data_IF_138919307649
#
_entry.id   IF_138919307649
#
_cell.length_a   1.000
_cell.length_b   1.000
_cell.length_c   1.000
_cell.angle_alpha   90.00
_cell.angle_beta   90.00
_cell.angle_gamma   90.00
#
_symmetry.space_group_name_H-M   'P 1'
#
loop_
_entity.id
_entity.type
_entity.pdbx_description
1 polymer ?
#
# COMPACT_ATOMS: atom_id res chain seq x y z
N UNK A 1 -11.39 -17.37 3.70
CA UNK A 1 -10.47 -17.79 2.87
C UNK A 1 -9.47 -17.01 2.72
N UNK A 2 -8.21 -17.05 2.77
CA UNK A 2 -6.84 -16.56 1.84
C UNK A 2 -7.31 -16.65 0.19
N UNK A 3 -6.63 -15.08 -0.16
CA UNK A 3 -7.09 -14.83 -1.58
C UNK A 3 -5.67 -16.10 -1.64
N UNK A 4 -6.14 -16.93 -2.99
CA UNK A 4 -5.27 -17.57 -3.64
C UNK A 4 -4.43 -16.59 -4.70
N UNK A 5 -3.48 -16.66 -4.53
CA UNK A 5 -2.36 -16.09 -5.54
C UNK A 5 -2.44 -16.89 -6.97
N UNK A 6 -3.31 -16.13 -7.65
CA UNK A 6 -3.35 -16.65 -8.92
C UNK A 6 -2.20 -17.02 -9.71
N UNK A 7 -2.41 -18.01 -10.70
CA UNK A 7 -0.93 -18.79 -11.45
C UNK A 7 -1.29 -18.48 -12.91
N UNK A 8 -1.97 -17.64 -13.19
CA UNK A 8 -1.88 -17.71 -14.98
C UNK A 8 -2.79 -15.98 -14.84
N UNK A 9 -2.47 -15.52 -15.90
CA UNK A 9 -2.74 -14.52 -16.78
C UNK A 9 -4.70 -14.87 -16.98
N UNK A 10 -5.22 -15.42 -16.66
CA UNK A 10 -6.59 -16.02 -17.60
C UNK A 10 -7.19 -15.91 -16.03
N UNK A 11 -6.33 -16.33 -14.77
CA UNK A 11 -7.48 -16.39 -13.16
C UNK A 11 -7.20 -14.83 -12.80
N UNK A 12 -6.16 -13.88 -13.78
CA UNK A 12 -5.78 -12.33 -13.45
C UNK A 12 -7.21 -12.41 -13.83
N UNK A 13 -7.47 -12.17 -15.18
CA UNK A 13 -8.82 -11.73 -16.11
C UNK A 13 -9.93 -11.71 -15.16
N UNK A 14 -10.43 -13.49 -15.01
CA UNK A 14 -10.97 -13.43 -14.72
C UNK A 14 -11.51 -12.87 -13.19
N UNK A 15 -10.88 -12.97 -12.19
CA UNK A 15 -11.07 -11.72 -11.27
C UNK A 15 -11.36 -10.79 -11.25
N UNK A 16 -10.67 -9.82 -12.31
CA UNK A 16 -10.81 -8.62 -12.74
C UNK A 16 -12.08 -8.19 -13.31
N UNK A 17 -12.89 -9.21 -13.95
CA UNK A 17 -14.08 -8.86 -14.79
C UNK A 17 -15.23 -9.06 -13.97
N UNK A 18 -14.62 -10.21 -12.49
CA UNK A 18 -16.02 -10.31 -11.51
C UNK A 18 -16.11 -8.79 -10.88
N UNK A 19 -14.58 -8.89 -10.40
CA UNK A 19 -14.70 -7.51 -9.06
C UNK A 19 -14.13 -5.80 -9.80
N UNK A 20 -14.67 -5.82 -10.84
CA UNK A 20 -14.54 -4.85 -11.71
C UNK A 20 -15.94 -4.62 -11.83
N UNK A 21 -16.88 -5.50 -11.78
CA UNK A 21 -18.53 -5.35 -11.88
C UNK A 21 -18.64 -5.12 -10.04
N UNK A 22 -18.33 -5.72 -9.11
CA UNK A 22 -18.72 -5.40 -7.69
C UNK A 22 -18.16 -4.03 -6.88
N UNK A 23 -17.03 -3.37 -8.21
CA UNK A 23 -16.58 -2.39 -7.61
C UNK A 23 -17.32 -1.13 -8.64
N UNK A 24 -17.60 -1.52 -9.47
CA UNK A 24 -18.96 -0.29 -9.93
C UNK A 24 -20.06 -0.01 -9.31
N UNK A 25 -20.84 -1.64 -9.20
CA UNK A 25 -22.13 -1.52 -8.32
C UNK A 25 -22.28 -0.77 -6.83
N UNK A 26 -20.94 -1.09 -6.28
CA UNK A 26 -20.43 -0.24 -5.26
C UNK A 26 -20.66 1.25 -4.86
N UNK A 27 -19.86 1.28 -6.29
CA UNK A 27 -19.67 3.19 -6.18
C UNK A 27 -20.88 3.61 -6.69
N UNK A 28 -21.86 3.06 -7.52
CA UNK A 28 -23.49 3.48 -8.01
C UNK A 28 -24.16 3.34 -6.92
N UNK A 29 -23.93 2.58 -5.02
CA UNK A 29 -24.40 2.97 -4.62
C UNK A 29 -24.17 4.13 -3.39
N UNK A 30 -22.94 4.48 -3.91
CA UNK A 30 -21.93 5.68 -3.09
C UNK A 30 -23.02 7.38 -3.36
N UNK A 31 -23.72 8.00 -2.33
CA UNK A 31 -24.29 9.21 -2.48
C UNK A 31 -23.32 10.20 -3.69
N UNK A 32 -21.81 9.40 -3.47
CA UNK A 32 -21.06 10.75 -3.92
C UNK A 32 -20.63 10.20 -5.51
N UNK A 33 -21.00 8.88 -6.21
CA UNK A 33 -20.67 8.70 -7.36
C UNK A 33 -22.26 8.82 -8.07
N UNK A 34 -23.53 9.18 -7.51
CA UNK A 34 -25.03 9.05 -7.88
C UNK A 34 -24.33 10.42 -9.07
N UNK A 35 -24.98 9.91 -10.36
CA UNK A 35 -25.18 10.69 -11.02
C UNK A 35 -23.66 11.28 -11.83
N UNK A 36 -22.53 10.74 -11.35
CA UNK A 36 -21.04 10.97 -12.07
C UNK A 36 -20.79 9.47 -13.17
N UNK A 37 -21.22 8.37 -12.10
CA UNK A 37 -21.40 6.98 -13.51
C UNK A 37 -22.25 6.88 -13.63
N UNK A 38 -22.24 6.99 -15.10
CA UNK A 38 -23.60 6.71 -15.96
C UNK A 38 -24.63 5.66 -15.54
N UNK A 39 -25.91 6.23 -15.47
CA UNK A 39 -27.41 5.13 -15.04
C UNK A 39 -27.09 4.30 -16.03
N UNK A 40 -26.83 4.37 -16.82
CA UNK A 40 -27.19 2.60 -18.17
C UNK A 40 -25.99 2.39 -18.36
N UNK A 41 -24.58 2.44 -17.36
CA UNK A 41 -23.59 1.95 -17.32
C UNK A 41 -23.71 0.07 -17.25
N UNK A 42 -23.69 -0.82 -18.54
CA UNK A 42 -23.52 -2.16 -18.84
C UNK A 42 -22.50 -2.74 -18.06
N UNK A 43 -22.72 -3.18 -16.31
CA UNK A 43 -22.26 -3.91 -15.71
C UNK A 43 -21.16 -5.15 -15.87
N UNK A 44 -21.94 -5.52 -17.40
CA UNK A 44 -21.76 -6.94 -18.10
C UNK A 44 -20.90 -6.86 -19.04
N UNK A 45 -20.30 -5.79 -19.40
CA UNK A 45 -19.54 -5.57 -20.51
C UNK A 45 -18.20 -4.24 -20.08
N UNK A 46 -17.80 -4.39 -18.48
CA UNK A 46 -16.79 -3.78 -18.13
C UNK A 46 -15.65 -4.34 -18.80
N UNK A 47 -15.28 -5.38 -19.43
CA UNK A 47 -14.34 -5.59 -20.10
C UNK A 47 -13.83 -5.11 -20.96
N UNK A 48 -14.89 -4.51 -21.98
CA UNK A 48 -15.18 -3.57 -23.20
C UNK A 48 -14.01 -2.34 -22.89
N UNK A 49 -13.42 -2.04 -22.94
CA UNK A 49 -12.50 -0.41 -22.97
C UNK A 49 -13.67 1.02 -23.22
N UNK A 50 -14.04 0.66 -24.50
CA UNK A 50 -15.65 1.44 -24.64
C UNK A 50 -16.31 1.54 -23.33
N UNK A 51 -16.60 0.85 -23.07
CA UNK A 51 -17.87 0.97 -21.18
C UNK A 51 -16.73 1.37 -20.50
N UNK A 52 -15.87 0.48 -20.04
CA UNK A 52 -14.93 1.22 -18.79
C UNK A 52 -14.86 2.60 -18.63
N UNK A 53 -14.51 3.07 -20.05
CA UNK A 53 -14.15 4.63 -20.24
C UNK A 53 -15.19 5.43 -20.36
N UNK A 54 -16.17 4.92 -19.83
CA UNK A 54 -17.28 5.77 -19.51
C UNK A 54 -17.06 6.26 -18.15
N UNK A 55 -16.86 5.58 -17.24
CA UNK A 55 -16.78 5.94 -15.64
C UNK A 55 -15.85 7.11 -15.68
N UNK A 56 -15.73 8.19 -14.87
CA UNK A 56 -15.13 9.28 -14.69
C UNK A 56 -14.09 9.29 -13.97
N UNK A 57 -12.71 9.16 -14.48
CA UNK A 57 -11.91 9.33 -13.28
C UNK A 57 -11.91 9.87 -11.51
N UNK A 58 -11.66 9.80 -10.78
CA UNK A 58 -11.71 10.28 -9.56
C UNK A 58 -9.99 10.48 -9.15
N UNK A 59 -10.52 11.71 -9.31
CA UNK A 59 -9.24 12.63 -8.47
C UNK A 59 -9.11 13.14 -6.90
N UNK A 60 -8.20 13.44 -5.98
CA UNK A 60 -8.09 13.88 -4.94
C UNK A 60 -8.73 14.77 -4.43
N UNK A 61 -8.47 16.29 -5.67
CA UNK A 61 -9.28 17.28 -5.24
C UNK A 61 -10.85 16.97 -5.15
N UNK A 62 -11.50 16.59 -6.12
CA UNK A 62 -12.78 15.87 -6.04
C UNK A 62 -13.27 15.50 -4.45
N UNK A 63 -12.08 13.99 -3.77
CA UNK A 63 -12.47 13.87 -2.25
C UNK A 63 -12.35 15.22 -1.31
N UNK A 64 -11.39 15.94 -1.45
CA UNK A 64 -11.10 17.36 -0.69
C UNK A 64 -12.29 18.58 -0.74
N UNK A 65 -12.94 18.36 -1.75
CA UNK A 65 -14.42 19.10 -2.24
C UNK A 65 -15.48 18.17 -1.28
N UNK A 66 -15.32 17.36 -0.83
CA UNK A 66 -16.08 16.93 0.26
C UNK A 66 -15.56 17.66 2.00
N UNK A 67 -16.78 18.13 2.83
CA UNK A 67 -16.68 18.91 4.17
C UNK A 67 -15.41 17.32 4.60
N UNK A 68 -14.92 17.59 5.59
CA UNK A 68 -14.68 16.17 6.44
C UNK A 68 -15.70 15.82 7.33
N UNK A 69 -16.57 16.72 7.98
CA UNK A 69 -18.39 16.01 8.60
C UNK A 69 -18.70 15.13 8.12
N UNK A 70 -18.73 15.56 6.83
CA UNK A 70 -19.56 15.08 5.76
C UNK A 70 -19.28 13.77 5.07
N UNK A 71 -17.79 13.37 4.32
CA UNK A 71 -16.78 12.34 3.92
C UNK A 71 -17.85 10.92 4.40
N UNK A 72 -17.98 10.86 6.21
CA UNK A 72 -18.77 9.40 6.24
C UNK A 72 -19.83 9.27 5.59
N UNK A 73 -21.09 10.25 5.37
CA UNK A 73 -22.02 10.35 5.26
C UNK A 73 -22.43 10.47 3.54
N UNK A 74 -21.72 10.75 2.75
CA UNK A 74 -21.60 11.15 1.33
C UNK A 74 -20.54 10.18 0.24
N UNK A 75 -19.37 9.70 0.92
CA UNK A 75 -18.67 8.79 -0.03
C UNK A 75 -18.59 7.47 0.86
N UNK A 76 -18.65 7.46 2.12
CA UNK A 76 -18.77 5.75 2.53
C UNK A 76 -20.10 5.20 2.68
N UNK A 77 -20.19 3.56 1.71
CA UNK A 77 -21.13 3.36 2.01
C UNK A 77 -21.48 2.19 3.12
N UNK A 78 -20.46 2.27 4.08
CA UNK A 78 -20.46 1.23 4.54
C UNK A 78 -21.53 1.93 6.46
N UNK A 79 -22.10 0.89 7.24
CA UNK A 79 -22.72 1.48 8.45
C UNK A 79 -21.71 1.65 9.55
N UNK A 80 -21.52 3.08 10.65
CA UNK A 80 -20.44 2.93 11.48
C UNK A 80 -20.20 2.07 11.83
N UNK A 81 -20.96 1.08 12.32
CA UNK A 81 -20.97 -0.22 13.18
C UNK A 81 -20.02 -1.13 12.53
N UNK A 82 -20.17 -0.92 11.07
CA UNK A 82 -19.08 -2.16 10.13
C UNK A 82 -17.43 -1.46 9.91
N UNK A 83 -17.50 -0.06 10.46
CA UNK A 83 -16.29 0.54 10.20
C UNK A 83 -15.08 0.18 11.12
N UNK A 84 -14.03 -0.58 10.64
CA UNK A 84 -13.07 -1.23 11.80
C UNK A 84 -11.58 -0.18 12.42
N UNK A 85 -11.33 0.52 11.14
CA UNK A 85 -10.94 1.75 11.27
C UNK A 85 -10.63 2.81 10.19
N UNK A 86 -10.19 3.64 10.45
CA UNK A 86 -10.03 5.16 9.92
C UNK A 86 -8.75 5.53 9.07
N UNK A 87 -8.66 5.21 8.22
CA UNK A 87 -6.83 5.64 7.81
C UNK A 87 -6.79 7.04 7.80
N UNK A 88 -5.34 7.73 7.86
CA UNK A 88 -5.14 8.93 7.65
C UNK A 88 -4.30 8.74 6.53
N UNK A 89 -4.66 9.86 5.19
CA UNK A 89 -3.79 10.25 4.47
C UNK A 89 -2.43 11.22 5.19
N UNK A 90 -1.07 11.57 4.33
CA UNK A 90 -0.25 12.13 4.40
C UNK A 90 -0.28 13.74 5.05
N UNK A 91 -1.26 13.76 4.22
CA UNK A 91 -1.88 15.55 4.15
C UNK A 91 -0.61 16.69 3.55
N UNK A 92 0.20 15.88 3.20
CA UNK A 92 1.35 16.78 2.36
C UNK A 92 1.02 18.13 1.30
N UNK A 93 -0.19 18.35 1.12
CA UNK A 93 -0.83 19.21 0.12
C UNK A 93 -2.11 19.71 0.77
N UNK A 94 -1.97 19.90 2.52
CA UNK A 94 -3.36 20.39 2.75
C UNK A 94 -3.89 20.06 3.45
N UNK A 95 -5.40 19.79 4.05
CA UNK A 95 -6.33 18.79 4.90
C UNK A 95 -5.81 17.70 4.99
N UNK A 96 -5.36 16.58 5.81
CA UNK A 96 -5.70 15.25 5.49
C UNK A 96 -7.42 14.43 5.00
N UNK A 97 -7.25 13.51 4.39
CA UNK A 97 -8.43 12.98 4.32
C UNK A 97 -8.74 12.10 5.17
N UNK A 98 -9.21 11.23 6.05
CA UNK A 98 -9.75 9.95 6.68
C UNK A 98 -10.53 8.84 5.72
N UNK A 99 -9.79 7.82 5.05
CA UNK A 99 -10.41 6.60 4.47
C UNK A 99 -11.23 5.79 5.75
N UNK A 100 -12.58 5.42 5.83
CA UNK A 100 -13.15 4.42 6.47
C UNK A 100 -12.96 2.78 5.73
N UNK A 101 -12.15 2.15 6.49
CA UNK A 101 -12.11 0.95 6.47
C UNK A 101 -13.16 0.10 7.11
N UNK A 102 -13.92 -0.97 6.48
CA UNK A 102 -14.58 -2.23 6.98
C UNK A 102 -14.05 -3.22 7.98
N UNK A 103 -14.25 -4.10 8.85
CA UNK A 103 -13.68 -5.09 8.80
C UNK A 103 -13.09 -6.17 7.89
N UNK A 104 -13.98 -6.46 6.69
CA UNK A 104 -13.92 -6.97 5.73
C UNK A 104 -12.58 -5.97 4.53
N UNK A 105 -12.66 -4.64 4.30
CA UNK A 105 -11.36 -4.00 3.81
C UNK A 105 -9.66 -4.22 4.77
N UNK A 106 -10.31 -4.34 5.78
CA UNK A 106 -8.99 -4.90 6.82
C UNK A 106 -8.51 -6.09 6.32
N UNK A 107 -9.21 -7.28 6.31
CA UNK A 107 -8.68 -8.59 5.81
C UNK A 107 -8.27 -8.20 4.85
N UNK A 108 -8.63 -7.81 3.50
CA UNK A 108 -8.13 -7.83 2.01
C UNK A 108 -6.54 -6.78 1.94
N UNK A 109 -6.75 -5.52 2.64
CA UNK A 109 -5.51 -4.44 3.02
C UNK A 109 -4.22 -5.96 3.52
N UNK A 110 -4.73 -6.45 4.59
CA UNK A 110 -3.46 -7.17 5.33
C UNK A 110 -2.51 -8.19 4.59
N UNK A 111 -4.36 -8.52 3.51
CA UNK A 111 -3.35 -9.52 2.53
C UNK A 111 -2.66 -8.86 1.05
N UNK A 112 -2.71 -7.60 1.00
CA UNK A 112 -1.76 -6.99 -0.25
C UNK A 112 -0.62 -6.50 0.75
N UNK A 113 -0.24 -6.32 1.76
CA UNK A 113 0.62 -5.92 3.07
C UNK A 113 1.73 -7.11 3.17
N UNK A 114 1.01 -8.33 3.42
CA UNK A 114 1.63 -9.83 3.43
C UNK A 114 2.50 -9.93 2.11
N UNK A 115 1.93 -10.01 0.92
CA UNK A 115 2.38 -10.03 -0.40
C UNK A 115 3.67 -9.20 -0.37
N UNK A 116 3.69 -8.09 0.14
CA UNK A 116 5.48 -7.44 0.59
C UNK A 116 6.21 -7.91 0.63
N UNK A 117 5.88 -9.20 2.30
CA UNK A 117 7.08 -9.88 2.52
C UNK A 117 7.22 -11.38 1.90
N UNK A 118 6.30 -11.62 0.97
CA UNK A 118 6.45 -12.73 0.13
C UNK A 118 7.59 -12.76 -1.16
N UNK A 119 7.46 -10.88 -1.65
CA UNK A 119 8.25 -10.53 -2.57
C UNK A 119 9.32 -10.73 -1.99
N UNK A 120 10.08 -10.22 -0.91
CA UNK A 120 11.38 -9.92 -0.02
C UNK A 120 11.92 -11.12 0.60
N UNK A 121 11.08 -12.49 0.51
CA UNK A 121 11.30 -14.08 0.71
C UNK A 121 11.41 -14.19 1.75
N UNK A 122 11.04 -13.52 2.67
CA UNK A 122 10.30 -13.58 4.13
C UNK A 122 9.73 -14.72 4.86
N UNK A 123 10.13 -15.34 5.67
CA UNK A 123 10.26 -16.57 5.87
C UNK A 123 9.07 -16.65 7.92
N UNK A 124 8.58 -17.63 8.16
CA UNK A 124 8.31 -17.56 9.37
C UNK A 124 9.81 -17.99 10.76
N UNK A 125 10.83 -18.06 10.00
CA UNK A 125 11.69 -17.85 11.15
C UNK A 125 12.51 -16.46 11.01
N UNK A 126 12.02 -15.61 10.54
CA UNK A 126 12.28 -14.12 10.29
C UNK A 126 11.68 -13.49 11.63
N UNK A 127 12.24 -12.14 11.90
CA UNK A 127 11.52 -11.27 12.76
C UNK A 127 11.78 -9.73 12.43
N UNK A 128 11.19 -8.48 12.56
CA UNK A 128 10.77 -7.81 11.65
C UNK A 128 10.58 -6.60 12.42
N UNK A 129 12.23 -5.44 12.46
CA UNK A 129 11.47 -4.44 13.52
C UNK A 129 11.33 -3.05 12.88
N UNK A 130 10.21 -2.80 13.08
CA UNK A 130 9.17 -2.09 12.48
C UNK A 130 9.31 -0.78 13.29
N UNK A 131 9.41 0.29 12.12
CA UNK A 131 10.33 1.58 12.78
C UNK A 131 9.13 2.55 11.56
N UNK A 132 8.04 2.06 11.12
CA UNK A 132 7.22 2.87 10.60
C UNK A 132 6.34 3.94 11.33
N UNK A 133 5.71 4.60 11.58
CA UNK A 133 4.70 5.02 11.74
C UNK A 133 3.56 3.95 12.75
N UNK A 134 3.57 4.20 13.95
CA UNK A 134 2.03 3.40 14.39
C UNK A 134 1.10 4.31 14.63
N UNK A 135 -0.50 3.98 14.55
CA UNK A 135 -1.48 4.77 15.00
C UNK A 135 -2.02 5.40 13.31
N UNK A 136 -2.59 5.98 13.83
CA UNK A 136 -3.78 6.88 12.23
C UNK A 136 -2.84 6.22 11.14
N UNK A 137 -1.83 5.98 10.77
CA UNK A 137 -0.88 6.12 9.55
C UNK A 137 -1.29 4.24 9.21
N UNK A 138 -1.94 3.65 8.21
CA UNK A 138 -2.04 2.32 8.45
C UNK A 138 -0.70 1.45 8.23
N UNK A 139 0.09 2.18 7.26
CA UNK A 139 1.54 1.41 6.76
C UNK A 139 2.05 0.81 8.19
N UNK A 140 2.75 0.95 8.80
CA UNK A 140 3.44 0.29 9.94
C UNK A 140 1.96 -0.89 10.75
N UNK A 141 1.32 -0.44 11.66
CA UNK A 141 0.03 -1.30 11.72
C UNK A 141 0.11 -2.47 10.85
N UNK A 142 -0.25 -2.29 9.91
CA UNK A 142 -1.10 -3.31 8.48
C UNK A 142 0.36 -3.67 8.28
N UNK A 143 1.86 -3.54 7.77
CA UNK A 143 2.75 -4.52 7.67
C UNK A 143 3.31 -5.11 9.32
N UNK A 144 2.81 -5.22 10.27
CA UNK A 144 3.79 -5.12 11.65
C UNK A 144 2.37 -6.85 11.58
N UNK A 145 1.08 -6.35 11.17
CA UNK A 145 -0.09 -7.85 11.35
C UNK A 145 -0.33 -8.62 10.27
N UNK A 146 0.66 -8.13 9.16
CA UNK A 146 0.77 -8.83 7.99
C UNK A 146 1.84 -9.42 8.26
N UNK A 147 3.02 -9.34 8.92
CA UNK A 147 4.03 -10.24 9.35
C UNK A 147 3.63 -11.83 10.04
N UNK A 148 3.04 -10.90 11.21
CA UNK A 148 2.18 -11.93 12.35
C UNK A 148 0.81 -12.92 11.53
N UNK A 149 0.61 -12.72 10.40
CA UNK A 149 -0.29 -13.48 10.05
C UNK A 149 0.62 -14.91 9.17
N UNK A 150 1.88 -14.29 8.47
CA UNK A 150 2.77 -15.06 8.07
C UNK A 150 3.35 -15.62 9.34
N UNK A 151 3.66 -15.29 10.57
CA UNK A 151 4.18 -16.54 11.18
C UNK A 151 5.50 -15.42 12.03
N UNK A 152 5.83 -14.39 11.22
CA UNK A 152 6.57 -13.95 11.60
C UNK A 152 6.94 -12.94 12.57
N UNK A 153 7.48 -12.74 13.75
CA UNK A 153 7.78 -11.96 14.69
C UNK A 153 7.96 -10.89 14.55
N UNK A 154 7.68 -9.73 15.20
CA UNK A 154 7.61 -8.34 15.13
C UNK A 154 7.90 -7.44 16.43
N UNK A 155 8.82 -6.28 16.27
CA UNK A 155 8.99 -5.90 17.23
C UNK A 155 8.71 -4.35 16.84
N UNK A 156 7.40 -4.05 17.76
CA UNK A 156 6.60 -2.96 17.69
C UNK A 156 7.51 -1.53 18.28
N UNK A 157 8.31 -1.40 17.29
CA UNK A 157 9.24 -0.26 17.50
C UNK A 157 8.18 1.42 17.35
N UNK A 158 8.19 1.51 16.26
CA UNK A 158 7.40 3.09 15.73
C UNK A 158 8.37 3.56 15.26
N UNK A 159 8.04 4.71 14.34
CA UNK A 159 9.00 5.88 14.38
C UNK A 159 9.42 6.68 15.00
N UNK A 160 10.31 7.45 15.09
CA UNK A 160 11.20 8.17 16.54
C UNK A 160 10.68 8.69 17.24
N UNK A 161 9.40 9.37 16.90
CA UNK A 161 8.75 9.55 18.05
C UNK A 161 7.60 8.74 19.41
N UNK A 162 7.38 7.54 18.50
CA UNK A 162 7.23 6.24 19.52
C UNK A 162 8.15 5.97 20.43
N UNK A 163 9.34 5.72 19.53
CA UNK A 163 10.46 4.91 20.08
C UNK A 163 12.08 5.76 19.76
N UNK A 164 12.63 6.71 20.86
CA UNK A 164 13.69 7.44 20.16
C UNK A 164 14.87 6.47 19.53
N UNK A 165 15.22 7.06 18.01
CA UNK A 165 16.35 6.72 17.17
C UNK A 165 17.36 5.82 17.52
N UNK A 166 18.14 6.18 19.22
CA UNK A 166 18.91 5.82 19.76
C UNK A 166 17.87 4.82 20.74
N UNK A 167 17.07 4.46 21.23
CA UNK A 167 16.85 3.33 21.62
C UNK A 167 16.67 2.42 20.54
N UNK A 168 16.00 2.41 19.31
CA UNK A 168 15.72 1.23 18.43
C UNK A 168 17.32 1.08 17.96
N UNK A 169 18.00 1.57 17.67
CA UNK A 169 19.62 0.84 17.68
C UNK A 169 20.39 0.03 18.81
N UNK A 170 19.47 0.41 19.89
CA UNK A 170 20.10 -0.81 20.80
C UNK A 170 19.19 -1.68 21.11
N UNK A 171 18.04 -1.30 20.72
CA UNK A 171 17.18 -2.61 20.24
C UNK A 171 17.03 -3.69 18.91
N UNK A 172 17.75 -3.39 18.29
CA UNK A 172 18.56 -3.66 17.24
C UNK A 172 19.43 -4.55 17.49
N UNK A 173 20.73 -3.86 18.27
CA UNK A 173 21.38 -4.95 18.86
C UNK A 173 20.89 -6.04 19.94
N UNK A 174 20.24 -5.11 20.94
CA UNK A 174 19.56 -6.75 21.47
C UNK A 174 18.89 -7.57 21.71
N UNK A 175 17.85 -7.01 20.53
CA UNK A 175 17.06 -8.33 19.70
C UNK A 175 17.25 -8.91 18.48
N UNK A 176 18.45 -8.38 17.80
CA UNK A 176 18.80 -9.16 16.48
C UNK A 176 17.60 -9.51 15.80
N UNK A 177 17.10 -8.43 15.30
CA UNK A 177 15.82 -9.10 14.53
C UNK A 177 16.89 -9.19 12.66
N UNK A 178 16.23 -9.70 11.73
CA UNK A 178 16.53 -10.70 10.56
C UNK A 178 16.18 -9.39 9.49
N UNK A 179 14.92 -8.56 9.94
CA UNK A 179 14.29 -7.93 8.83
C UNK A 179 14.23 -6.52 9.77
N UNK A 180 14.35 -5.56 9.02
CA UNK A 180 13.90 -4.11 9.29
C UNK A 180 13.42 -3.20 8.36
N UNK A 181 12.09 -2.87 8.61
CA UNK A 181 11.19 -1.96 7.65
C UNK A 181 10.83 -0.50 8.55
N UNK A 182 10.81 0.48 7.96
CA UNK A 182 10.98 2.07 7.82
C UNK A 182 10.98 2.07 6.38
N UNK A 183 10.74 3.85 7.01
CA UNK A 183 11.00 5.07 5.75
C UNK A 183 12.62 4.92 5.07
N UNK A 184 12.93 4.64 3.66
CA UNK A 184 14.34 4.57 3.61
C UNK A 184 15.20 5.57 3.99
N UNK A 185 14.48 6.97 4.05
CA UNK A 185 15.09 8.02 4.69
C UNK A 185 15.79 8.10 6.25
N UNK A 186 14.60 6.86 7.38
CA UNK A 186 14.48 6.57 8.43
C UNK A 186 15.81 5.93 8.80
N UNK A 187 15.49 4.73 7.96
CA UNK A 187 16.55 4.16 8.45
C UNK A 187 18.32 4.28 7.80
N UNK A 188 18.28 5.34 6.96
CA UNK A 188 19.55 6.08 6.56
C UNK A 188 19.97 6.84 7.92
N UNK A 189 18.75 7.40 8.09
CA UNK A 189 18.93 8.12 9.71
C UNK A 189 19.40 7.33 10.74
N UNK A 190 18.82 6.49 10.92
CA UNK A 190 19.63 5.05 11.78
C UNK A 190 21.00 4.84 11.43
N UNK A 191 21.39 4.80 10.41
CA UNK A 191 22.25 4.29 10.01
C UNK A 191 23.37 5.33 9.81
N UNK A 192 23.81 6.48 9.63
CA UNK A 192 24.03 7.46 10.20
C UNK A 192 24.63 7.36 11.79
N UNK A 193 23.41 7.22 12.59
CA UNK A 193 23.74 7.47 13.97
C UNK A 193 24.87 6.43 14.68
N UNK A 194 24.22 5.04 14.18
CA UNK A 194 24.76 4.07 14.65
C UNK A 194 26.26 4.29 14.22
N UNK A 195 26.40 4.69 12.91
CA UNK A 195 28.18 4.82 12.30
C UNK A 195 28.73 5.94 13.46
N UNK A 196 28.44 6.70 13.65
CA UNK A 196 28.94 7.84 14.40
C UNK A 196 29.28 7.29 15.56
N UNK A 197 28.45 6.32 16.78
CA UNK A 197 28.82 5.66 17.94
C UNK A 197 29.40 4.44 17.57
N UNK A 198 30.16 4.41 16.41
CA UNK A 198 30.96 2.86 16.12
C UNK A 198 30.04 1.30 16.12
N UNK A 199 28.71 1.57 15.85
CA UNK A 199 28.10 0.49 15.83
C UNK A 199 27.93 0.18 14.55
N UNK A 200 28.53 -1.16 13.86
CA UNK A 200 28.50 -1.81 12.74
C UNK A 200 27.19 -2.48 12.57
N UNK A 201 26.51 -1.56 12.02
CA UNK A 201 25.06 -2.56 11.23
C UNK A 201 25.30 -3.33 10.11
N UNK A 202 26.48 -3.25 9.24
CA UNK A 202 26.54 -4.38 8.04
C UNK A 202 26.97 -5.69 8.71
N UNK A 203 27.48 -5.59 9.83
CA UNK A 203 27.97 -6.60 10.30
C UNK A 203 26.89 -7.40 11.84
N UNK A 204 25.77 -6.91 11.31
CA UNK A 204 24.38 -7.11 12.21
C UNK A 204 23.71 -8.06 12.15
N UNK A 205 22.33 -8.06 12.37
CA UNK A 205 21.49 -9.22 12.03
C UNK A 205 20.59 -9.04 11.16
N UNK A 206 20.62 -7.85 11.10
CA UNK A 206 19.03 -7.43 9.36
C UNK A 206 19.93 -7.64 8.39
N UNK A 207 19.52 -8.67 7.43
CA UNK A 207 19.51 -8.43 6.50
C UNK A 207 18.70 -8.40 5.14
N UNK A 208 17.28 -8.08 5.26
CA UNK A 208 16.53 -7.55 4.81
C UNK A 208 15.91 -6.12 5.04
N UNK A 209 15.63 -5.20 4.40
CA UNK A 209 15.13 -3.85 4.49
C UNK A 209 13.85 -3.99 3.60
N UNK A 210 12.70 -4.11 4.12
CA UNK A 210 11.59 -2.87 3.24
C UNK A 210 11.35 -1.95 4.09
N UNK A 211 11.27 -1.20 2.41
CA UNK A 211 10.90 0.50 3.12
C UNK A 211 9.85 0.44 2.19
N UNK A 212 9.29 2.07 2.33
CA UNK A 212 8.04 2.13 1.72
C UNK A 212 8.07 4.20 1.80
N UNK A 213 6.69 4.07 1.25
CA UNK A 213 6.19 5.55 1.14
C UNK A 213 6.86 6.98 0.88
N UNK A 214 7.81 6.55 0.41
CA UNK A 214 8.87 7.99 0.07
C UNK A 214 9.80 7.08 -1.38
N UNK A 215 9.90 7.86 -2.35
CA UNK A 215 11.03 7.32 -3.37
C UNK A 215 12.08 6.67 -2.97
N UNK A 216 12.91 5.89 -3.27
CA UNK A 216 14.09 5.43 -3.06
C UNK A 216 14.90 5.61 -4.65
N UNK A 217 15.86 6.35 -4.37
CA UNK A 217 17.01 6.26 -5.88
C UNK A 217 17.88 5.68 -5.87
N UNK A 218 18.76 5.24 -6.46
CA UNK A 218 19.85 4.04 -7.12
C UNK A 218 20.77 4.65 -6.02
N UNK A 219 20.95 5.97 -5.66
CA UNK A 219 22.09 6.24 -4.83
C UNK A 219 21.83 6.61 -3.69
N UNK A 220 20.37 6.57 -3.00
CA UNK A 220 19.79 6.47 -1.89
C UNK A 220 20.13 4.57 -1.22
N UNK A 221 19.56 4.03 -2.42
CA UNK A 221 19.72 2.66 -2.18
C UNK A 221 20.89 1.99 -1.89
N UNK A 222 21.83 2.12 -3.07
CA UNK A 222 23.34 1.75 -2.45
C UNK A 222 24.15 1.98 -1.19
N UNK A 223 23.71 3.41 -1.07
CA UNK A 223 24.22 4.02 0.44
C UNK A 223 23.30 3.18 1.73
N UNK A 224 22.08 3.21 1.87
CA UNK A 224 21.66 2.29 2.70
C UNK A 224 21.77 0.80 2.90
N UNK A 225 21.66 -0.24 1.90
CA UNK A 225 22.46 -1.68 1.41
C UNK A 225 23.86 -1.33 1.96
N UNK A 226 24.54 -0.58 1.54
CA UNK A 226 25.84 -0.46 2.06
C UNK A 226 26.40 -0.58 3.70
N UNK A 227 25.43 0.30 4.05
CA UNK A 227 26.08 0.76 5.64
C UNK A 227 25.34 -0.19 6.19
N UNK A 228 24.00 -0.55 6.03
CA UNK A 228 23.44 -2.40 6.98
C UNK A 228 23.84 -3.49 6.43
N UNK A 229 24.49 -3.54 5.21
CA UNK A 229 24.74 -5.30 4.84
C UNK A 229 23.79 -6.10 4.23
N UNK A 230 22.47 -4.75 3.78
CA UNK A 230 21.18 -5.86 3.43
C UNK A 230 20.53 -5.58 2.29
N UNK A 231 19.48 -6.49 1.79
CA UNK A 231 19.32 -6.10 0.45
C UNK A 231 18.20 -5.24 0.64
N UNK A 232 17.70 -4.35 -0.14
CA UNK A 232 16.22 -3.50 0.02
C UNK A 232 15.45 -3.68 -0.61
N UNK A 233 14.04 -3.57 -0.24
CA UNK A 233 12.80 -3.97 -0.87
C UNK A 233 11.97 -2.48 -0.85
N UNK A 234 11.54 -1.87 -2.06
CA UNK A 234 10.99 -0.85 -1.97
C UNK A 234 8.95 -1.54 -2.66
N UNK A 235 8.37 -0.71 -1.81
CA UNK A 235 7.08 -1.28 -1.48
C UNK A 235 6.60 0.44 -2.09
N UNK A 236 5.52 -0.02 -3.37
CA UNK A 236 4.62 0.30 -3.76
C UNK A 236 3.35 0.58 -3.14
N UNK A 237 2.58 1.78 -2.37
CA UNK A 237 1.25 1.82 -2.67
C UNK A 237 0.65 3.01 -1.70
N UNK A 238 -0.70 3.47 -1.52
CA UNK A 238 -1.18 4.66 -1.23
C UNK A 238 -2.23 4.37 -0.23
N UNK A 239 -2.63 5.67 0.27
CA UNK A 239 -3.16 5.33 1.83
C UNK A 239 -5.02 4.39 1.26
N UNK A 240 -5.30 5.10 -0.36
CA UNK A 240 -6.49 5.12 -0.87
C UNK A 240 -7.12 3.81 -1.10
N UNK A 241 -5.65 2.98 -1.75
CA UNK A 241 -5.46 1.39 -1.96
C UNK A 241 -4.99 0.54 -1.08
N UNK A 242 -3.61 1.18 -0.28
CA UNK A 242 -2.93 0.02 0.15
C UNK A 242 -1.83 -0.36 -0.36
N UNK A 243 -1.36 -1.52 0.31
CA UNK A 243 -0.47 -2.05 -0.60
C UNK A 243 -0.31 -2.48 -2.78
N UNK A 244 0.21 -1.98 -3.22
CA UNK A 244 -0.32 -2.10 -4.52
C UNK A 244 1.07 -3.50 -5.27
N UNK A 245 2.18 -3.38 -5.01
CA UNK A 245 2.94 -4.26 -5.39
C UNK A 245 4.41 -3.88 -4.42
N UNK A 246 5.65 -4.65 -5.11
CA UNK A 246 6.67 -4.20 -4.02
C UNK A 246 7.92 -5.07 -5.07
N UNK A 247 8.81 -4.39 -4.71
CA UNK A 247 9.94 -5.23 -5.36
C UNK A 247 10.49 -6.84 -5.24
N UNK A 248 10.91 -6.92 -6.32
CA UNK A 248 11.34 -8.72 -6.53
C UNK A 248 12.54 -9.05 -6.12
N UNK A 249 13.35 -10.04 -6.45
CA UNK A 249 14.85 -10.18 -6.16
C UNK A 249 15.39 -9.47 -7.37
N UNK A 250 14.93 -9.23 -8.36
CA UNK A 250 15.68 -8.62 -9.83
C UNK A 250 15.83 -6.93 -9.89
N UNK A 251 14.63 -6.28 -8.65
CA UNK A 251 14.91 -4.99 -8.46
C UNK A 251 15.03 -4.15 -9.44
N UNK A 252 14.34 -4.77 -10.69
CA UNK A 252 13.98 -4.07 -12.48
C UNK A 252 12.58 -3.69 -12.27
N UNK A 253 11.75 -3.53 -11.15
CA UNK A 253 10.66 -2.67 -11.20
C UNK A 253 9.76 -3.45 -10.00
N UNK A 254 8.43 -2.38 -10.28
CA UNK A 254 7.33 -3.28 -8.97
C UNK A 254 6.69 -4.38 -9.63
N UNK A 255 6.52 -5.96 -8.70
CA UNK A 255 5.43 -6.86 -8.83
C UNK A 255 4.53 -6.19 -8.51
N UNK A 256 3.16 -5.52 -9.34
CA UNK A 256 1.93 -5.27 -9.50
C UNK A 256 1.27 -6.21 -8.85
N UNK A 257 0.22 -6.10 -7.77
CA UNK A 257 -0.90 -7.22 -7.73
C UNK A 257 -2.24 -6.94 -8.17
N UNK A 258 -1.79 -7.31 -9.58
CA UNK A 258 -2.89 -6.99 -10.70
C UNK A 258 -4.41 -7.66 -10.20
N UNK A 259 -4.26 -9.26 -9.04
CA UNK A 259 -5.23 -9.42 -9.27
C UNK A 259 -6.40 -8.75 -7.82
N UNK A 260 -5.35 -8.24 -7.36
CA UNK A 260 -6.25 -7.10 -6.11
C UNK A 260 -6.57 -5.91 -6.55
N UNK A 261 -5.74 -5.08 -7.88
CA UNK A 261 -6.13 -3.23 -8.03
C UNK A 261 -5.79 -3.68 -9.84
N UNK A 262 -6.96 -3.26 -10.23
CA UNK A 262 -7.03 -2.71 -11.85
C UNK A 262 -6.05 -1.42 -12.06
N UNK A 263 -5.07 -1.70 -12.78
CA UNK A 263 -3.93 -0.59 -12.66
C UNK A 263 -4.19 -0.33 -14.19
N UNK A 264 -4.06 0.93 -14.42
CA UNK A 264 -4.14 1.94 -16.02
C UNK A 264 -3.02 2.72 -15.80
N UNK A 265 -2.23 2.71 -17.15
CA UNK A 265 -0.76 4.12 -16.82
C UNK A 265 -2.01 4.40 -18.09
N UNK A 266 -2.34 5.60 -18.02
CA UNK A 266 -3.20 6.89 -19.26
C UNK A 266 -1.92 7.80 -19.80
N UNK A 267 -2.43 8.34 -20.62
CA UNK A 267 -1.66 9.81 -21.33
C UNK A 267 -2.44 11.08 -20.41
N UNK A 268 -1.93 11.91 -19.96
CA UNK A 268 -2.68 13.01 -19.47
C UNK A 268 -4.04 13.58 -20.45
N UNK A 269 -3.85 13.77 -21.97
CA UNK A 269 -4.34 14.33 -22.45
C UNK A 269 -4.33 13.24 -23.85
N UNK A 270 -5.20 12.66 -24.30
CA UNK A 270 -6.45 12.49 -23.72
C UNK A 270 -7.52 11.46 -23.05
N UNK A 271 -6.09 10.90 -21.97
CA UNK A 271 -6.27 9.97 -20.53
C UNK A 271 -7.14 8.39 -21.53
N UNK A 272 -5.88 8.36 -22.66
CA UNK A 272 -5.91 7.13 -23.33
C UNK A 272 -4.72 6.40 -22.43
N UNK A 273 -4.82 4.66 -23.11
CA UNK A 273 -3.97 4.30 -22.74
C UNK A 273 -2.69 3.95 -23.16
N UNK A 274 -1.55 4.15 -22.31
CA UNK A 274 -0.24 4.25 -22.81
C UNK A 274 -0.03 3.33 -23.40
N UNK A 275 1.35 3.40 -24.89
CA UNK A 275 1.53 2.25 -25.06
C UNK A 275 2.87 1.75 -23.93
N UNK A 276 2.96 -0.14 -24.26
CA UNK A 276 4.47 -0.60 -23.23
C UNK A 276 5.41 0.18 -23.38
N UNK A 277 6.32 0.61 -22.14
CA UNK A 277 6.73 1.47 -22.34
C UNK A 277 7.27 2.94 -22.37
N UNK A 278 5.67 3.19 -21.90
CA UNK A 278 5.58 4.79 -22.13
C UNK A 278 5.09 5.10 -20.94
N UNK A 279 5.57 6.46 -20.34
CA UNK A 279 5.29 7.00 -18.91
C UNK A 279 4.06 7.74 -19.43
N UNK A 280 3.31 7.32 -18.23
CA UNK A 280 1.39 8.26 -17.99
C UNK A 280 1.27 7.96 -16.57
N UNK A 281 0.30 8.81 -16.27
CA UNK A 281 -0.33 8.79 -14.67
C UNK A 281 -1.31 7.52 -14.57
N UNK A 282 -0.62 6.64 -13.38
CA UNK A 282 -1.34 6.16 -13.00
C UNK A 282 -3.24 6.12 -12.20
N UNK A 283 -3.91 5.23 -12.67
CA UNK A 283 -5.23 4.84 -12.67
C UNK A 283 -5.56 3.52 -11.87
N UNK A 284 -5.59 3.79 -10.52
CA UNK A 284 -5.96 2.59 -9.67
C UNK A 284 -7.23 2.50 -9.40
N UNK A 285 -7.68 1.11 -9.47
CA UNK A 285 -9.31 0.46 -9.23
C UNK A 285 -8.89 -0.16 -7.79
N UNK A 286 -8.77 0.08 -6.63
CA UNK A 286 -9.32 -1.18 -5.46
C UNK A 286 -10.18 -1.98 -6.05
N UNK A 287 -10.07 -3.46 -6.25
CA UNK A 287 -10.59 -4.72 -6.21
C UNK A 287 -11.42 -5.11 -5.15
N UNK A 288 -10.93 -5.51 -4.10
CA UNK A 288 -11.35 -5.92 -3.12
C UNK A 288 -11.43 -5.04 -1.83
N UNK A 289 -10.50 -3.79 -1.58
CA UNK A 289 -10.69 -3.07 -0.18
C UNK A 289 -11.76 -1.38 -0.98
N UNK A 290 -13.14 -1.53 -1.37
CA UNK A 290 -14.40 -0.44 -1.68
C UNK A 290 -15.13 -0.92 -0.96
N UNK A 291 -15.34 -1.81 -0.03
CA UNK A 291 -16.97 -1.88 1.02
C UNK A 291 -17.28 -0.44 1.42
N UNK A 292 -16.42 -0.05 2.16
CA UNK A 292 -16.30 1.70 2.57
C UNK A 292 -16.05 2.58 1.96
N UNK A 293 -14.96 2.74 1.08
CA UNK A 293 -14.64 4.00 0.53
C UNK A 293 -14.61 3.04 -1.23
N UNK A 294 -15.55 3.45 -2.04
CA UNK A 294 -15.93 2.61 -3.18
C UNK A 294 -14.93 3.72 -4.62
N UNK A 295 -13.53 3.51 -4.08
CA UNK A 295 -12.67 4.22 -5.50
C UNK A 295 -12.89 3.26 -6.55
N UNK A 296 -12.75 4.42 -8.11
CA UNK A 296 -12.76 4.09 -8.80
C UNK A 296 -12.98 4.69 -10.08
#
# INVERSE_FOLDING_TARGET
MPLKIPTSKAQIQDIQTERKRVAVERALASPFHKGRIPADIDLDRLDDPAEWNRIPILDKEMLRAIPPQDFLNKFCNAPRRDIAELWRSGGSTGTPLFYPRTFKDMEYGRLSFARVYDCAGATAEDTVHDSFPLGIHPVGTLMARAAQSLGIGVNWAGAGNSTPSQAQINLLKMLEPTMWMGMSSYGLHLANMAEAEGIDLANGSVKTLICSAEQVTDAKRRKIENIWGAELYDGFGMTEAGMMGCEGNAHDGFLVFTDMFYIEVLDEEPLEPVAEGVPGTLVVTPLWTNQATPFI
#
